data_IF_269220215921
#
_entry.id   IF_269220215921
#
_cell.length_a   1.000
_cell.length_b   1.000
_cell.length_c   1.000
_cell.angle_alpha   90.00
_cell.angle_beta   90.00
_cell.angle_gamma   90.00
#
_symmetry.space_group_name_H-M   'P 1'
#
loop_
_entity.id
_entity.type
_entity.pdbx_description
1 polymer ?
#
# COMPACT_ATOMS: atom_id res chain seq x y z
N UNK A 1 8.40 -11.12 -44.57
CA UNK A 1 9.21 -10.48 -43.33
C UNK A 1 10.30 -9.56 -44.59
N UNK A 2 9.73 -8.24 -44.53
CA UNK A 2 10.97 -7.11 -45.31
C UNK A 2 12.17 -7.12 -44.29
N UNK A 3 13.05 -7.18 -45.47
CA UNK A 3 14.52 -6.95 -45.30
C UNK A 3 15.11 -5.89 -45.56
N UNK A 4 15.86 -4.86 -45.09
CA UNK A 4 16.57 -3.46 -45.64
C UNK A 4 17.85 -3.18 -45.34
N UNK A 5 18.53 -3.01 -46.44
CA UNK A 5 20.40 -2.05 -46.22
C UNK A 5 19.86 -1.18 -45.51
N UNK A 6 21.25 -1.23 -44.71
CA UNK A 6 21.40 0.23 -44.08
C UNK A 6 21.41 1.53 -44.57
N UNK A 7 21.47 1.23 -46.07
CA UNK A 7 21.32 2.74 -46.62
C UNK A 7 19.75 2.88 -47.02
N UNK A 8 19.00 1.84 -47.16
CA UNK A 8 17.33 1.86 -47.10
C UNK A 8 16.57 2.54 -45.63
N UNK A 9 17.84 2.23 -44.71
CA UNK A 9 17.22 2.16 -43.28
C UNK A 9 17.46 3.42 -43.23
N UNK A 10 18.13 3.82 -43.46
CA UNK A 10 18.86 5.67 -43.61
C UNK A 10 17.74 6.87 -43.99
N UNK A 11 17.62 6.20 -45.36
CA UNK A 11 16.78 6.88 -46.00
C UNK A 11 15.38 7.15 -45.24
N UNK A 12 14.76 5.83 -44.67
CA UNK A 12 13.42 5.74 -44.02
C UNK A 12 13.45 6.59 -42.75
N UNK A 13 14.66 6.26 -42.01
CA UNK A 13 14.85 6.86 -40.28
C UNK A 13 15.45 7.85 -40.51
N UNK A 14 15.96 9.13 -41.71
CA UNK A 14 16.79 10.16 -41.29
C UNK A 14 17.74 10.16 -40.55
N UNK A 15 18.08 8.73 -40.13
CA UNK A 15 19.27 9.12 -39.21
C UNK A 15 20.80 8.75 -40.43
N UNK A 16 21.82 9.00 -39.97
CA UNK A 16 23.28 8.96 -40.90
C UNK A 16 23.72 7.12 -40.85
N UNK A 17 24.03 7.18 -41.79
CA UNK A 17 24.44 5.03 -42.03
C UNK A 17 25.58 5.06 -40.73
N UNK A 18 26.12 6.02 -40.15
CA UNK A 18 27.11 5.24 -39.27
C UNK A 18 26.47 5.31 -37.75
N UNK A 19 25.56 5.78 -37.85
CA UNK A 19 24.36 5.59 -36.52
C UNK A 19 23.90 4.68 -36.28
N UNK A 20 23.13 4.16 -37.84
CA UNK A 20 22.50 2.88 -37.26
C UNK A 20 23.52 1.63 -37.39
N UNK A 21 24.76 1.79 -38.01
CA UNK A 21 25.40 1.04 -38.11
C UNK A 21 26.56 0.83 -36.46
N UNK A 22 26.07 2.05 -35.32
CA UNK A 22 26.75 1.82 -34.42
C UNK A 22 25.44 1.04 -33.76
N UNK A 23 24.38 1.78 -33.45
CA UNK A 23 23.20 0.63 -33.23
C UNK A 23 22.86 -0.86 -33.43
N UNK A 24 23.00 -1.20 -34.47
CA UNK A 24 22.71 -2.31 -35.09
C UNK A 24 23.97 -2.97 -34.38
N UNK A 25 25.28 -2.69 -34.48
CA UNK A 25 26.14 -3.68 -33.29
C UNK A 25 26.20 -3.56 -32.34
N UNK A 26 25.66 -2.18 -31.39
CA UNK A 26 25.17 -2.62 -29.66
C UNK A 26 24.35 -3.41 -29.52
N UNK A 27 23.35 -3.59 -31.04
CA UNK A 27 21.74 -4.23 -30.39
C UNK A 27 22.35 -5.89 -30.70
N UNK A 28 23.71 -6.07 -31.47
CA UNK A 28 24.45 -7.88 -31.81
C UNK A 28 23.39 -8.02 -32.96
N UNK A 29 22.80 -7.31 -33.66
CA UNK A 29 21.98 -7.60 -34.74
C UNK A 29 22.72 -9.01 -35.94
N UNK A 30 22.23 -10.18 -35.94
CA UNK A 30 22.90 -10.45 -37.64
C UNK A 30 22.56 -10.39 -38.64
N UNK A 31 23.05 -10.25 -39.24
CA UNK A 31 22.27 -10.26 -40.75
C UNK A 31 21.09 -10.89 -41.28
N UNK A 32 19.57 -11.05 -41.56
CA UNK A 32 19.20 -11.95 -42.08
C UNK A 32 19.68 -12.31 -43.39
N UNK A 33 20.12 -11.74 -44.62
CA UNK A 33 20.58 -12.14 -45.27
C UNK A 33 21.64 -11.04 -46.08
N UNK A 34 22.31 -12.16 -47.06
CA UNK A 34 23.49 -10.98 -47.54
C UNK A 34 23.18 -11.08 -49.39
N UNK A 35 23.18 -9.73 -49.85
CA UNK A 35 23.47 -10.41 -51.24
C UNK A 35 24.47 -9.00 -51.62
N UNK A 36 25.93 -9.85 -52.00
CA UNK A 36 27.00 -9.55 -52.27
C UNK A 36 27.65 -8.31 -51.22
N UNK A 37 27.95 -7.22 -51.45
CA UNK A 37 28.45 -6.41 -50.26
C UNK A 37 27.63 -6.13 -49.12
N UNK A 38 26.42 -5.94 -49.43
CA UNK A 38 25.66 -5.49 -48.53
C UNK A 38 24.98 -6.44 -47.94
N UNK A 39 24.60 -6.53 -46.58
CA UNK A 39 23.96 -6.86 -45.43
C UNK A 39 22.76 -6.49 -45.42
N UNK A 40 21.15 -7.25 -45.46
CA UNK A 40 20.27 -7.02 -45.10
C UNK A 40 19.80 -7.12 -43.25
N UNK A 41 19.62 -6.42 -42.82
CA UNK A 41 18.23 -6.77 -41.31
C UNK A 41 16.92 -6.99 -41.42
N UNK A 42 16.49 -7.14 -40.85
CA UNK A 42 15.27 -7.62 -40.33
C UNK A 42 14.44 -6.55 -40.16
N UNK A 43 13.37 -5.63 -40.89
CA UNK A 43 13.03 -4.64 -40.80
C UNK A 43 12.20 -4.10 -39.32
N UNK A 44 11.77 -5.20 -38.79
CA UNK A 44 11.61 -4.85 -37.70
C UNK A 44 12.27 -4.64 -36.24
N UNK A 45 13.59 -5.84 -35.97
CA UNK A 45 14.48 -5.83 -35.50
C UNK A 45 15.21 -4.74 -35.40
N UNK A 46 15.55 -4.18 -36.68
CA UNK A 46 16.50 -3.20 -36.83
C UNK A 46 15.66 -1.84 -36.28
N UNK A 47 14.46 -1.16 -36.71
CA UNK A 47 13.88 -0.41 -36.15
C UNK A 47 13.71 -0.49 -34.68
N UNK A 48 13.50 -1.12 -34.07
CA UNK A 48 13.67 -1.68 -32.71
C UNK A 48 14.69 -1.28 -31.78
N UNK A 49 16.30 -1.61 -32.67
CA UNK A 49 17.31 -1.05 -32.27
C UNK A 49 17.41 0.29 -32.08
N UNK A 50 16.59 0.94 -33.29
CA UNK A 50 16.94 2.27 -33.59
C UNK A 50 15.99 3.20 -32.80
N UNK A 51 15.57 2.70 -32.57
CA UNK A 51 14.23 3.30 -31.74
C UNK A 51 13.60 2.59 -30.00
N UNK A 52 14.44 2.74 -28.98
CA UNK A 52 14.65 2.10 -28.02
C UNK A 52 13.39 2.66 -27.11
N UNK A 53 13.59 4.00 -27.44
CA UNK A 53 12.28 4.72 -26.04
C UNK A 53 10.94 4.32 -26.58
N UNK A 54 10.71 4.20 -27.97
CA UNK A 54 9.10 4.05 -28.23
C UNK A 54 9.09 2.54 -28.56
N UNK A 55 9.74 1.40 -28.23
CA UNK A 55 9.65 0.30 -28.23
C UNK A 55 9.75 -0.36 -27.00
N UNK A 56 10.10 0.55 -25.97
CA UNK A 56 9.25 0.49 -24.83
C UNK A 56 8.00 0.90 -24.80
N UNK A 57 7.44 2.30 -25.22
CA UNK A 57 5.96 2.36 -25.19
C UNK A 57 5.29 1.36 -26.22
N UNK A 58 5.83 0.08 -26.57
CA UNK A 58 5.05 -0.77 -27.96
C UNK A 58 4.44 -1.94 -26.37
N UNK A 59 2.94 -1.38 -26.52
CA UNK A 59 2.05 -2.50 -26.24
C UNK A 59 2.92 -3.64 -26.11
N UNK A 60 3.67 -4.82 -25.62
CA UNK A 60 3.86 -5.84 -25.58
C UNK A 60 2.65 -6.50 -25.48
N UNK A 61 1.54 -7.32 -26.74
CA UNK A 61 0.58 -7.84 -26.39
C UNK A 61 0.08 -9.24 -25.62
N UNK A 62 -0.78 -9.46 -24.78
CA UNK A 62 -1.15 -10.73 -24.38
C UNK A 62 -2.03 -10.22 -23.00
N UNK A 63 -2.56 -9.12 -22.83
CA UNK A 63 -3.56 -8.79 -21.69
C UNK A 63 -4.61 -7.46 -22.03
N UNK A 64 -5.71 -7.52 -22.19
CA UNK A 64 -6.33 -6.49 -22.58
C UNK A 64 -6.75 -5.13 -21.38
N UNK A 65 -5.75 -5.25 -20.43
CA UNK A 65 -4.94 -4.73 -19.41
C UNK A 65 -4.58 -2.95 -20.11
N UNK A 66 -4.71 -1.67 -19.93
CA UNK A 66 -3.90 -0.76 -20.56
C UNK A 66 -3.26 -0.49 -19.61
N UNK A 67 -2.20 -0.65 -19.50
CA UNK A 67 -1.23 -0.31 -18.67
C UNK A 67 -1.30 1.17 -18.11
N UNK A 68 -1.40 2.21 -18.74
CA UNK A 68 -1.41 3.63 -18.39
C UNK A 68 -2.65 3.82 -17.49
N UNK A 69 -4.10 3.54 -17.66
CA UNK A 69 -5.00 3.26 -16.79
C UNK A 69 -4.80 2.79 -15.41
N UNK A 70 -4.00 1.33 -15.68
CA UNK A 70 -3.92 0.63 -14.40
C UNK A 70 -2.89 1.74 -13.61
N UNK A 71 -1.85 2.41 -14.01
CA UNK A 71 -0.77 3.52 -13.61
C UNK A 71 -1.35 4.67 -12.42
N UNK A 72 -2.53 5.41 -13.08
CA UNK A 72 -3.45 6.07 -13.12
C UNK A 72 -4.34 5.76 -11.64
N UNK A 73 -4.74 4.54 -12.06
CA UNK A 73 -5.16 3.86 -10.95
C UNK A 73 -4.48 3.68 -9.70
N UNK A 74 -3.08 2.95 -9.79
CA UNK A 74 -2.50 3.08 -8.49
C UNK A 74 -1.68 4.16 -7.87
N UNK A 75 -1.93 5.81 -8.76
CA UNK A 75 -1.48 6.70 -8.65
C UNK A 75 -2.27 7.20 -7.43
N UNK A 76 -3.94 7.33 -8.28
CA UNK A 76 -4.74 7.67 -7.51
C UNK A 76 -4.79 6.58 -6.11
N UNK A 77 -4.98 5.78 -5.80
CA UNK A 77 -4.55 4.80 -4.59
C UNK A 77 -3.57 5.27 -3.61
N UNK A 78 -2.59 5.83 -3.89
CA UNK A 78 -1.47 6.01 -3.43
C UNK A 78 -1.35 7.25 -3.13
N UNK A 79 -2.19 8.20 -3.52
CA UNK A 79 -2.58 9.38 -3.38
C UNK A 79 -3.58 9.37 -1.91
N UNK A 80 -4.79 8.53 -2.01
CA UNK A 80 -6.13 8.58 -0.86
C UNK A 80 -5.16 7.45 0.52
N UNK A 81 -4.20 6.73 0.20
CA UNK A 81 -3.26 6.37 1.30
C UNK A 81 -2.51 7.34 1.77
N UNK A 82 -2.06 8.50 0.83
CA UNK A 82 -1.21 9.06 1.83
C UNK A 82 -1.94 10.55 2.37
N UNK A 83 -3.12 10.54 1.69
CA UNK A 83 -4.38 11.85 2.77
C UNK A 83 -4.31 11.00 4.01
N UNK A 84 -5.04 10.05 4.27
CA UNK A 84 -5.09 9.33 5.14
C UNK A 84 -4.11 9.10 6.41
N UNK A 85 -2.48 9.15 5.71
CA UNK A 85 -1.13 8.70 6.42
C UNK A 85 -1.39 10.36 7.00
N UNK A 86 -1.33 11.06 6.21
CA UNK A 86 -1.73 12.62 6.70
C UNK A 86 -2.57 13.09 7.89
N UNK A 87 -3.91 12.37 7.74
CA UNK A 87 -5.22 12.77 8.55
C UNK A 87 -4.81 12.17 9.99
N UNK A 88 -3.44 10.77 10.28
CA UNK A 88 -3.74 9.77 11.61
C UNK A 88 -2.18 11.06 11.68
N UNK A 89 -1.69 11.59 10.94
CA UNK A 89 -0.31 12.45 11.25
C UNK A 89 -0.95 13.73 12.16
N UNK A 90 -2.11 14.48 11.23
CA UNK A 90 -2.56 15.18 11.93
C UNK A 90 -3.45 15.61 13.19
N UNK A 91 -3.39 14.14 13.53
CA UNK A 91 -4.55 13.41 14.13
C UNK A 91 -5.97 13.62 14.50
N UNK A 92 -6.41 13.98 13.37
CA UNK A 92 -7.78 13.82 12.73
C UNK A 92 -8.72 12.67 12.72
N UNK A 93 -7.78 11.43 12.54
CA UNK A 93 -7.84 10.33 12.03
C UNK A 93 -7.05 9.56 13.50
N UNK A 94 -7.53 8.06 14.40
CA UNK A 94 -6.84 7.42 15.13
C UNK A 94 -7.32 6.33 14.31
N UNK A 95 -6.48 5.42 14.47
CA UNK A 95 -6.75 3.90 14.19
C UNK A 95 -7.17 3.21 15.03
N UNK A 96 -7.96 2.22 15.15
CA UNK A 96 -9.30 1.77 15.90
C UNK A 96 -8.38 1.09 17.08
N UNK A 97 -7.40 0.30 16.38
CA UNK A 97 -6.72 -0.44 17.37
C UNK A 97 -5.87 0.10 18.27
N UNK A 98 -5.53 1.62 17.97
CA UNK A 98 -4.64 2.14 19.64
C UNK A 98 -5.55 2.58 20.07
N UNK A 99 -6.83 2.77 19.72
CA UNK A 99 -8.30 3.62 20.72
C UNK A 99 -8.43 1.81 21.96
N UNK A 100 -8.38 0.78 20.95
CA UNK A 100 -8.63 0.00 21.65
C UNK A 100 -7.61 -1.03 22.92
N UNK A 101 -6.79 -0.87 22.60
CA UNK A 101 -5.43 -1.12 23.53
C UNK A 101 -5.13 -0.27 24.25
N UNK A 102 -5.44 1.47 24.18
CA UNK A 102 -5.74 2.22 25.00
C UNK A 102 -6.72 2.02 26.60
N UNK A 103 -7.75 2.06 25.50
CA UNK A 103 -8.95 2.01 26.24
C UNK A 103 -8.75 0.53 27.06
N UNK A 104 -8.41 -0.30 26.47
CA UNK A 104 -8.37 -1.66 27.39
C UNK A 104 -7.18 -1.61 28.52
N UNK A 105 -6.42 -0.80 28.47
CA UNK A 105 -5.25 -1.10 29.16
C UNK A 105 -5.75 -0.04 30.66
N UNK A 106 -6.55 0.98 30.22
CA UNK A 106 -7.15 1.60 31.17
C UNK A 106 -8.18 1.29 32.05
N UNK A 107 -8.87 0.66 31.50
CA UNK A 107 -10.26 -0.46 31.71
C UNK A 107 -9.39 -1.98 32.76
N UNK A 108 -8.50 -1.76 32.92
CA UNK A 108 -7.64 -3.29 32.86
C UNK A 108 -7.20 -2.80 34.15
N UNK A 109 -6.22 -1.47 34.24
CA UNK A 109 -5.99 -0.74 35.67
C UNK A 109 -7.01 -0.21 36.36
N UNK A 110 -8.08 0.36 36.17
CA UNK A 110 -9.05 0.71 36.45
C UNK A 110 -9.61 -0.76 37.51
N UNK A 111 -9.93 -1.76 36.60
CA UNK A 111 -10.60 -3.42 37.42
C UNK A 111 -9.21 -3.62 38.56
N UNK A 112 -8.10 -3.42 38.17
CA UNK A 112 -7.34 -3.81 39.09
C UNK A 112 -7.15 -2.94 40.49
N UNK A 113 -7.27 -1.82 40.18
CA UNK A 113 -7.41 -0.71 41.34
C UNK A 113 -8.71 -0.91 42.32
N UNK A 114 -10.04 -1.25 41.88
CA UNK A 114 -10.76 -1.45 42.28
C UNK A 114 -11.56 -2.70 43.35
N UNK A 115 -10.54 -3.64 42.11
CA UNK A 115 -10.14 -5.03 43.21
C UNK A 115 -9.67 -4.97 44.23
N UNK A 116 -8.40 -3.83 44.55
CA UNK A 116 -7.28 -3.66 45.80
C UNK A 116 -8.63 -2.76 46.81
N UNK A 117 -9.07 -2.13 46.23
CA UNK A 117 -9.79 -1.10 47.11
C UNK A 117 -10.30 -1.53 48.75
N UNK A 118 -10.84 -2.86 48.65
CA UNK A 118 -11.50 -2.89 50.01
C UNK A 118 -10.11 -3.46 50.71
N UNK A 119 -9.39 -4.00 50.46
CA UNK A 119 -7.82 -4.33 50.90
C UNK A 119 -7.47 -2.91 51.74
N UNK A 120 -7.45 -2.29 50.90
CA UNK A 120 -6.74 -0.75 51.14
C UNK A 120 -7.66 0.16 52.10
N UNK A 121 -9.09 0.01 52.02
CA UNK A 121 -9.87 0.23 52.86
C UNK A 121 -9.48 -0.14 54.17
N UNK A 122 -9.76 -1.68 54.30
CA UNK A 122 -9.42 -1.93 55.70
C UNK A 122 -7.93 -1.69 56.45
N UNK A 123 -7.39 -1.69 55.81
CA UNK A 123 -6.26 -1.74 56.51
C UNK A 123 -6.09 0.40 56.61
N UNK A 124 -6.65 1.28 56.62
CA UNK A 124 -6.90 2.44 56.67
C UNK A 124 -7.74 3.02 57.47
N UNK A 125 -9.09 1.97 57.37
CA UNK A 125 -10.19 2.26 58.47
C UNK A 125 -9.99 0.69 59.53
N UNK A 126 -9.44 0.65 59.97
CA UNK A 126 -9.82 -0.78 60.69
C UNK A 126 -10.75 -0.97 61.21
N UNK A 127 -11.80 0.05 62.09
CA UNK A 127 -13.39 -0.16 62.40
C UNK A 127 -14.37 -0.77 60.81
N UNK A 128 -14.20 -1.36 60.17
CA UNK A 128 -15.01 -1.72 59.17
C UNK A 128 -14.83 -2.78 59.38
N UNK A 129 -16.74 -3.76 59.05
CA UNK A 129 -16.35 -4.91 59.65
C UNK A 129 -16.54 -5.80 58.93
N UNK A 130 -16.73 -7.24 58.47
CA UNK A 130 -16.45 -7.95 57.34
C UNK A 130 -17.54 -7.81 56.66
N UNK A 131 -18.74 -7.65 56.76
CA UNK A 131 -19.45 -6.93 56.47
C UNK A 131 -19.79 -5.71 55.86
N UNK A 132 -19.57 -4.83 55.73
CA UNK A 132 -19.09 -3.70 55.13
C UNK A 132 -18.22 -3.50 53.71
N UNK A 133 -17.20 -4.50 53.96
CA UNK A 133 -16.25 -5.35 53.42
C UNK A 133 -16.96 -5.58 51.95
N UNK A 134 -17.74 -6.75 52.42
CA UNK A 134 -18.56 -7.63 51.59
C UNK A 134 -19.38 -6.71 50.90
N UNK A 135 -19.70 -5.51 51.17
CA UNK A 135 -21.36 -4.69 50.58
C UNK A 135 -20.19 -4.09 49.38
N UNK A 136 -18.84 -3.80 49.97
CA UNK A 136 -18.22 -3.01 48.98
C UNK A 136 -17.80 -3.84 47.93
N UNK A 137 -17.53 -4.98 48.27
CA UNK A 137 -16.85 -5.95 47.31
C UNK A 137 -17.90 -6.21 45.95
N UNK A 138 -19.44 -6.69 46.49
CA UNK A 138 -20.62 -6.71 45.98
C UNK A 138 -20.83 -5.59 44.83
N UNK A 139 -20.85 -4.07 45.16
CA UNK A 139 -21.31 -3.34 44.47
C UNK A 139 -20.12 -2.47 43.56
N UNK A 140 -18.79 -3.38 43.77
CA UNK A 140 -17.63 -2.95 42.77
C UNK A 140 -18.06 -4.26 42.01
N UNK A 141 -18.12 -5.30 42.15
CA UNK A 141 -18.55 -6.64 41.40
C UNK A 141 -19.73 -6.45 40.18
N UNK A 142 -20.71 -5.44 40.92
CA UNK A 142 -21.70 -5.48 39.81
C UNK A 142 -21.45 -3.93 39.05
N UNK A 143 -20.92 -3.14 39.46
CA UNK A 143 -20.45 -2.21 38.36
C UNK A 143 -19.44 -2.55 37.24
N UNK A 144 -18.02 -3.53 37.56
CA UNK A 144 -17.66 -4.11 36.97
C UNK A 144 -18.45 -4.94 35.71
N UNK A 145 -19.75 -5.77 35.93
CA UNK A 145 -20.33 -6.57 35.28
C UNK A 145 -20.82 -5.31 34.32
N UNK A 146 -21.55 -4.90 34.65
CA UNK A 146 -22.33 -3.14 33.96
C UNK A 146 -21.57 -2.54 32.99
N UNK A 147 -20.36 -2.73 33.27
CA UNK A 147 -19.43 -1.75 32.45
C UNK A 147 -19.01 -3.04 31.42
N UNK A 148 -18.91 -4.08 31.93
CA UNK A 148 -18.54 -4.95 30.78
C UNK A 148 -19.68 -5.41 29.86
N UNK A 149 -20.47 -4.97 30.17
CA UNK A 149 -21.85 -5.20 28.77
C UNK A 149 -21.82 -4.08 27.73
N UNK A 150 -21.27 -3.31 28.32
CA UNK A 150 -21.80 -2.41 27.39
C UNK A 150 -20.92 -2.41 26.38
N UNK A 151 -21.42 -2.02 25.23
CA UNK A 151 -21.22 -2.13 23.71
C UNK A 151 -20.90 -0.78 23.04
N UNK A 152 -20.33 -0.45 22.05
CA UNK A 152 -20.38 0.47 21.18
C UNK A 152 -21.31 0.42 19.88
N UNK A 153 -21.99 0.89 20.46
CA UNK A 153 -23.35 1.32 19.67
C UNK A 153 -23.16 2.38 18.36
N UNK A 154 -22.74 2.27 17.16
CA UNK A 154 -23.06 3.33 16.32
C UNK A 154 -24.22 3.77 15.86
N UNK A 155 -25.42 3.22 15.94
CA UNK A 155 -26.29 4.14 15.78
C UNK A 155 -26.86 5.11 16.63
N UNK A 156 -26.65 4.44 18.04
CA UNK A 156 -27.13 5.02 18.91
C UNK A 156 -26.00 6.57 19.14
N UNK A 157 -24.70 6.83 18.96
CA UNK A 157 -23.53 7.68 18.44
C UNK A 157 -23.93 8.27 17.01
N UNK A 158 -24.65 8.13 16.38
CA UNK A 158 -25.41 8.93 15.37
C UNK A 158 -26.59 9.44 15.64
N UNK A 159 -27.10 8.99 16.11
CA UNK A 159 -28.75 9.91 16.68
C UNK A 159 -29.59 9.19 15.79
N UNK A 160 -29.29 7.40 14.70
CA UNK A 160 -30.29 7.03 13.92
C UNK A 160 -31.39 6.15 14.71
#
# INVERSE_FOLDING_TARGET
MSSYSINKLAEMTGKAPRTIKKRLTEAKLEPVRQEGRTALYGSVDALAALYPQEAAKRPTGSSDIDIDVEKARETKARADGLEIKNAVSRRELVPVGVVEWLVGGVCAKLASGLESLPVKLKRRCPKLNATDLHLIDSEITKWRNEMADMDLDFDEYEGK
#
